data_IF_430872411593
#
_entry.id   IF_430872411593
#
_cell.length_a   1.000
_cell.length_b   1.000
_cell.length_c   1.000
_cell.angle_alpha   90.00
_cell.angle_beta   90.00
_cell.angle_gamma   90.00
#
_symmetry.space_group_name_H-M   'P 1'
#
loop_
_entity.id
_entity.type
_entity.pdbx_description
1 polymer ?
#
# COMPACT_ATOMS: atom_id res chain seq x y z
N UNK A 1 -71.69 42.39 6.42
CA UNK A 1 -72.32 41.23 6.23
C UNK A 1 -71.16 40.34 5.31
N UNK A 2 -70.02 39.93 6.12
CA UNK A 2 -69.79 38.14 6.51
C UNK A 2 -69.78 37.82 4.90
N UNK A 3 -68.72 37.14 4.17
CA UNK A 3 -67.72 35.98 4.82
C UNK A 3 -66.15 36.13 4.29
N UNK A 4 -65.42 35.89 4.78
CA UNK A 4 -64.10 35.84 5.19
C UNK A 4 -63.21 34.31 4.79
N UNK A 5 -63.04 33.63 3.60
CA UNK A 5 -62.34 32.48 3.54
C UNK A 5 -60.88 33.10 2.69
N UNK A 6 -59.82 33.34 3.35
CA UNK A 6 -58.18 33.24 3.08
C UNK A 6 -58.04 31.98 3.13
N UNK A 7 -57.55 31.28 2.01
CA UNK A 7 -56.84 30.59 1.80
C UNK A 7 -55.31 30.36 1.97
N UNK A 8 -54.82 30.66 3.41
CA UNK A 8 -53.59 30.26 3.67
C UNK A 8 -52.80 28.74 2.69
N UNK A 9 -52.22 28.96 1.41
CA UNK A 9 -51.61 27.64 1.22
C UNK A 9 -50.26 27.60 1.34
N UNK A 10 -49.95 27.02 2.81
CA UNK A 10 -48.44 27.08 3.59
C UNK A 10 -47.53 25.84 2.51
N UNK A 11 -47.36 26.79 1.15
CA UNK A 11 -46.13 25.72 1.00
C UNK A 11 -45.16 25.80 1.98
N UNK A 12 -44.48 24.07 2.48
CA UNK A 12 -43.32 24.35 3.65
C UNK A 12 -42.26 24.76 2.21
N UNK A 13 -41.49 25.58 3.36
CA UNK A 13 -40.06 25.67 3.01
C UNK A 13 -39.33 24.49 3.62
N UNK A 14 -38.90 23.54 2.95
CA UNK A 14 -38.23 22.28 3.25
C UNK A 14 -37.68 22.79 2.24
N UNK A 15 -36.06 23.44 2.11
CA UNK A 15 -35.21 23.77 1.50
C UNK A 15 -34.73 22.38 0.85
N UNK A 16 -34.70 21.90 -0.47
CA UNK A 16 -33.79 21.14 -1.26
C UNK A 16 -32.63 20.85 -0.59
N UNK A 17 -32.05 20.23 0.33
CA UNK A 17 -30.69 19.48 1.30
C UNK A 17 -30.91 17.98 -0.36
N UNK A 18 -30.63 18.48 -1.62
CA UNK A 18 -30.08 17.81 -2.64
C UNK A 18 -29.53 16.57 -1.88
N UNK A 19 -30.31 15.71 -1.22
CA UNK A 19 -29.38 14.07 -1.00
C UNK A 19 -28.81 13.77 -2.15
N UNK A 20 -27.77 13.86 -2.32
CA UNK A 20 -27.15 13.32 -3.37
C UNK A 20 -26.82 11.56 -3.06
N UNK A 21 -27.66 11.06 -3.58
CA UNK A 21 -27.84 9.67 -3.51
C UNK A 21 -26.76 9.64 -4.25
N UNK A 22 -25.77 9.44 -4.41
CA UNK A 22 -24.77 8.96 -5.45
C UNK A 22 -25.12 7.02 -4.94
N UNK A 23 -26.25 6.83 -5.83
CA UNK A 23 -26.79 5.48 -6.41
C UNK A 23 -25.49 5.72 -7.72
N UNK A 24 -24.74 5.36 -7.44
CA UNK A 24 -23.62 4.84 -8.72
C UNK A 24 -24.34 3.89 -9.56
N UNK A 25 -24.75 4.61 -11.05
CA UNK A 25 -25.35 3.59 -12.14
C UNK A 25 -24.73 2.34 -12.02
N UNK A 26 -25.32 1.61 -11.48
CA UNK A 26 -25.11 -0.07 -11.79
C UNK A 26 -24.91 -0.30 -13.64
N UNK A 27 -24.30 -0.09 -14.37
CA UNK A 27 -24.32 -0.27 -15.51
C UNK A 27 -23.17 -0.10 -16.23
N UNK A 28 -21.69 0.61 -15.93
CA UNK A 28 -20.81 0.68 -16.62
C UNK A 28 -19.69 0.12 -15.63
N UNK A 29 -19.13 -0.47 -16.24
CA UNK A 29 -18.20 -1.56 -15.52
C UNK A 29 -17.10 -0.38 -16.32
N UNK A 30 -15.79 -0.06 -15.27
CA UNK A 30 -14.72 0.88 -15.56
C UNK A 30 -13.72 0.15 -16.72
N UNK A 31 -14.39 -0.87 -17.47
CA UNK A 31 -13.48 -1.98 -18.63
C UNK A 31 -13.17 -1.04 -19.82
N UNK A 32 -12.83 0.12 -20.32
CA UNK A 32 -12.62 0.01 -21.43
C UNK A 32 -11.38 0.26 -21.29
N UNK A 33 -10.33 -0.52 -20.65
CA UNK A 33 -9.07 -0.03 -20.77
C UNK A 33 -9.10 -2.04 -21.08
N UNK A 34 -8.22 -2.23 -21.76
CA UNK A 34 -7.66 -3.91 -22.15
C UNK A 34 -6.55 -4.18 -20.88
N UNK A 35 -5.70 -3.53 -20.22
CA UNK A 35 -5.16 -3.91 -19.00
C UNK A 35 -5.23 -4.13 -18.22
N UNK A 36 -6.08 -4.89 -17.27
CA UNK A 36 -6.74 -5.21 -15.99
C UNK A 36 -6.03 -4.20 -14.67
N UNK A 37 -4.98 -3.59 -14.50
CA UNK A 37 -4.78 -2.73 -13.72
C UNK A 37 -4.38 -1.52 -13.84
N UNK A 38 -5.35 -1.06 -15.20
CA UNK A 38 -5.09 0.07 -15.71
C UNK A 38 -7.04 0.35 -15.43
N UNK A 39 -6.91 1.99 -15.43
CA UNK A 39 -8.74 2.71 -15.53
C UNK A 39 -8.51 3.57 -16.93
N UNK A 40 -9.92 3.47 -17.06
CA UNK A 40 -10.02 4.72 -18.36
C UNK A 40 -10.03 6.06 -17.09
N UNK A 41 -9.03 6.96 -18.22
CA UNK A 41 -9.12 8.58 -17.78
C UNK A 41 -10.27 9.27 -18.24
N UNK A 42 -11.17 9.72 -16.92
CA UNK A 42 -12.23 10.60 -16.89
C UNK A 42 -12.73 11.97 -16.82
N UNK A 43 -13.52 12.55 -18.16
CA UNK A 43 -13.53 13.85 -17.98
C UNK A 43 -13.88 13.85 -16.92
N UNK A 44 -13.69 15.81 -16.23
CA UNK A 44 -14.57 16.33 -15.35
C UNK A 44 -15.88 16.36 -15.50
N UNK A 45 -16.91 16.10 -14.74
CA UNK A 45 -18.65 15.77 -14.97
C UNK A 45 -18.90 17.06 -14.77
N UNK A 46 -19.64 17.90 -15.64
CA UNK A 46 -20.61 19.06 -15.95
C UNK A 46 -21.81 18.89 -15.36
N UNK A 47 -22.11 20.04 -15.03
CA UNK A 47 -23.98 19.85 -14.31
C UNK A 47 -25.13 19.58 -15.85
N UNK A 48 -24.30 19.36 -16.69
CA UNK A 48 -25.06 18.73 -18.37
C UNK A 48 -24.81 17.37 -18.59
N UNK A 49 -23.69 16.70 -18.13
CA UNK A 49 -22.97 16.10 -18.77
C UNK A 49 -22.40 15.33 -17.77
N UNK A 50 -22.36 14.33 -17.53
CA UNK A 50 -21.65 13.09 -16.64
C UNK A 50 -20.35 13.09 -17.04
N UNK A 51 -19.23 12.53 -16.08
CA UNK A 51 -18.21 11.77 -16.19
C UNK A 51 -17.84 10.85 -16.87
N UNK A 52 -17.36 11.17 -18.14
CA UNK A 52 -16.67 9.81 -19.66
C UNK A 52 -15.88 9.75 -19.47
N UNK A 53 -15.08 8.44 -20.27
CA UNK A 53 -13.82 8.26 -20.80
C UNK A 53 -13.66 9.02 -21.79
N UNK A 54 -11.85 9.69 -21.60
CA UNK A 54 -11.24 10.63 -22.41
C UNK A 54 -11.20 9.87 -23.60
N UNK A 55 -11.55 10.29 -24.81
CA UNK A 55 -11.15 9.66 -25.97
C UNK A 55 -9.52 10.05 -26.73
N UNK A 56 -8.91 9.41 -27.48
CA UNK A 56 -7.88 9.85 -28.04
C UNK A 56 -7.86 9.30 -29.36
N UNK A 57 -6.52 9.52 -30.15
CA UNK A 57 -6.30 8.87 -31.66
C UNK A 57 -4.70 8.84 -31.27
N UNK A 58 -4.30 7.40 -31.38
CA UNK A 58 -2.93 7.14 -31.53
C UNK A 58 -2.00 8.54 -32.49
N UNK A 59 -2.28 8.54 -33.40
CA UNK A 59 -2.06 9.95 -34.58
C UNK A 59 -2.20 11.26 -34.26
N UNK A 60 -3.47 11.37 -33.89
CA UNK A 60 -3.85 13.35 -33.57
C UNK A 60 -3.99 13.67 -32.41
N UNK A 61 -4.13 12.64 -31.37
CA UNK A 61 -4.60 13.04 -29.76
C UNK A 61 -4.19 12.67 -28.86
N UNK A 62 -2.77 13.21 -27.95
CA UNK A 62 -2.63 12.46 -27.25
C UNK A 62 -3.14 12.35 -25.85
N UNK A 63 -3.28 11.49 -24.96
CA UNK A 63 -3.36 11.44 -23.74
C UNK A 63 -3.15 12.77 -22.43
N UNK A 64 -4.09 13.12 -21.81
CA UNK A 64 -3.64 13.76 -21.01
C UNK A 64 -2.23 13.08 -19.81
N UNK A 65 -2.11 14.43 -19.48
CA UNK A 65 -0.83 13.76 -18.48
C UNK A 65 -1.62 13.25 -17.22
N UNK A 66 -1.00 11.69 -17.22
CA UNK A 66 -1.70 11.13 -15.74
C UNK A 66 -0.41 9.64 -15.62
N UNK A 67 -0.71 8.74 -14.51
CA UNK A 67 0.50 7.38 -14.14
C UNK A 67 0.46 6.50 -15.50
N UNK A 68 1.60 6.74 -16.96
CA UNK A 68 1.44 6.21 -17.55
C UNK A 68 0.80 5.74 -18.68
N UNK A 69 -0.04 6.96 -18.98
CA UNK A 69 -1.27 7.11 -19.84
C UNK A 69 -0.65 6.76 -21.15
N UNK A 70 -1.87 5.67 -22.25
CA UNK A 70 -1.81 5.36 -22.76
C UNK A 70 -2.86 4.91 -23.52
N UNK A 71 -2.99 5.26 -25.03
CA UNK A 71 -4.23 5.73 -26.24
C UNK A 71 -3.95 4.16 -26.62
N UNK A 72 -5.65 3.18 -25.69
CA UNK A 72 -5.66 2.19 -26.09
C UNK A 72 -7.00 1.84 -26.93
N UNK A 73 -7.23 0.99 -27.96
CA UNK A 73 -8.66 0.73 -29.05
C UNK A 73 -9.04 -0.36 -28.01
N UNK A 74 -9.95 0.45 -27.10
CA UNK A 74 -11.38 -0.71 -26.13
C UNK A 74 -11.98 -1.05 -27.36
N UNK A 75 -12.46 -2.36 -27.97
CA UNK A 75 -13.60 -3.60 -28.57
C UNK A 75 -14.26 -3.20 -27.83
N UNK A 76 -14.93 -3.11 -26.49
CA UNK A 76 -16.39 -2.47 -25.84
C UNK A 76 -16.95 -1.71 -26.28
N UNK A 77 -16.31 -0.21 -26.40
CA UNK A 77 -16.78 1.07 -26.41
C UNK A 77 -16.55 1.36 -28.02
N UNK A 78 -16.08 0.47 -28.81
CA UNK A 78 -15.64 0.66 -29.92
C UNK A 78 -14.67 2.20 -30.44
N UNK A 79 -13.84 2.28 -29.62
CA UNK A 79 -13.06 3.81 -29.11
C UNK A 79 -11.59 3.60 -28.94
N UNK A 80 -11.00 4.61 -29.21
CA UNK A 80 -9.66 4.88 -28.61
C UNK A 80 -9.92 5.73 -27.49
N UNK A 81 -9.80 5.10 -26.14
CA UNK A 81 -9.75 5.66 -25.16
C UNK A 81 -8.26 5.68 -24.09
N UNK A 82 -8.32 6.97 -23.49
CA UNK A 82 -7.09 7.25 -22.28
C UNK A 82 -7.31 5.51 -21.51
N UNK A 83 -6.24 5.51 -21.14
CA UNK A 83 -6.10 4.76 -20.12
C UNK A 83 -4.55 4.91 -19.32
N UNK A 84 -4.86 4.97 -17.83
CA UNK A 84 -3.96 5.47 -17.20
C UNK A 84 -3.53 4.51 -15.86
N UNK A 85 -2.54 3.72 -15.37
CA UNK A 85 -2.60 2.92 -14.05
C UNK A 85 -2.93 3.30 -13.01
N UNK A 86 -4.33 2.31 -12.68
CA UNK A 86 -4.84 2.64 -11.69
C UNK A 86 -3.95 3.33 -10.10
N UNK A 87 -3.93 4.07 -9.46
CA UNK A 87 -3.58 4.36 -7.95
C UNK A 87 -2.68 3.39 -7.12
N UNK A 88 -3.80 2.86 -6.84
CA UNK A 88 -3.60 1.48 -5.61
C UNK A 88 -3.68 0.13 -6.45
N UNK A 89 -3.01 -0.12 -7.95
CA UNK A 89 -2.60 -0.95 -8.31
C UNK A 89 -1.38 -0.90 -8.94
N UNK A 90 -0.45 -1.63 -8.84
CA UNK A 90 1.06 -1.80 -9.36
C UNK A 90 1.31 -2.51 -10.92
N UNK A 91 1.84 -1.93 -11.79
CA UNK A 91 1.48 -2.85 -12.57
C UNK A 91 2.59 -3.92 -12.64
N UNK A 92 2.04 -4.89 -13.32
CA UNK A 92 2.05 -6.32 -12.92
C UNK A 92 3.32 -6.97 -13.39
N UNK A 93 4.39 -7.49 -12.51
CA UNK A 93 5.44 -7.55 -13.09
C UNK A 93 5.52 -9.19 -12.88
N UNK A 94 6.43 -10.08 -13.50
CA UNK A 94 6.97 -11.63 -13.32
C UNK A 94 7.44 -11.71 -11.98
N UNK A 95 7.46 -12.69 -11.44
CA UNK A 95 8.38 -12.96 -10.39
C UNK A 95 9.80 -13.44 -10.05
N UNK A 96 10.66 -13.63 -9.17
CA UNK A 96 12.35 -13.48 -9.86
C UNK A 96 12.55 -14.18 -10.46
N UNK A 97 13.83 -13.69 -11.16
CA UNK A 97 14.12 -14.69 -12.25
C UNK A 97 13.21 -14.89 -14.08
N UNK A 98 12.60 -14.26 -13.93
CA UNK A 98 11.50 -14.06 -14.85
C UNK A 98 11.45 -12.76 -15.51
N UNK A 99 11.78 -12.11 -16.59
CA UNK A 99 11.68 -11.11 -17.66
C UNK A 99 10.03 -10.37 -17.97
N UNK A 100 9.35 -9.80 -17.53
CA UNK A 100 8.15 -9.06 -17.76
C UNK A 100 7.66 -8.76 -19.41
N UNK A 101 6.83 -9.76 -19.52
CA UNK A 101 6.11 -9.26 -21.04
C UNK A 101 4.64 -8.84 -20.22
N UNK A 102 4.39 -7.39 -20.14
CA UNK A 102 3.01 -6.91 -20.09
C UNK A 102 2.19 -7.16 -21.15
N UNK A 103 2.09 -8.42 -21.34
CA UNK A 103 1.36 -8.94 -22.27
C UNK A 103 0.26 -10.25 -21.45
N UNK A 104 -0.90 -10.02 -20.83
CA UNK A 104 -1.60 -10.84 -20.25
C UNK A 104 -1.96 -11.93 -21.13
N UNK A 105 -1.92 -13.42 -19.66
CA UNK A 105 -2.16 -14.53 -20.63
C UNK A 105 -3.07 -15.73 -19.64
N UNK A 106 -3.77 -16.04 -20.07
CA UNK A 106 -4.96 -17.13 -19.38
C UNK A 106 -6.37 -17.37 -19.98
N UNK A 107 -6.86 -18.23 -19.72
CA UNK A 107 -8.65 -18.51 -19.95
C UNK A 107 -9.29 -18.42 -21.34
N UNK A 108 -8.19 -18.35 -22.11
CA UNK A 108 -8.59 -18.06 -23.76
C UNK A 108 -7.73 -18.67 -24.44
N UNK A 109 -7.80 -19.78 -25.45
CA UNK A 109 -7.27 -20.41 -26.58
C UNK A 109 -6.35 -19.75 -27.14
N UNK A 110 -6.61 -18.22 -27.32
CA UNK A 110 -6.03 -17.35 -28.01
C UNK A 110 -4.75 -16.84 -27.12
N UNK A 111 -4.63 -16.69 -25.41
CA UNK A 111 -3.90 -16.04 -24.93
C UNK A 111 -2.35 -16.72 -24.38
N UNK A 112 -1.88 -17.17 -25.55
CA UNK A 112 -0.99 -18.45 -25.50
C UNK A 112 0.49 -17.16 -25.22
N UNK A 113 1.34 -17.45 -24.15
CA UNK A 113 2.63 -16.73 -24.64
C UNK A 113 3.50 -17.09 -25.33
N UNK A 114 4.28 -15.90 -26.18
CA UNK A 114 5.44 -16.02 -27.19
C UNK A 114 5.99 -17.46 -27.03
N UNK A 115 7.04 -18.19 -27.77
CA UNK A 115 7.42 -19.08 -27.74
C UNK A 115 8.78 -18.59 -26.80
N UNK A 116 9.23 -19.64 -25.75
CA UNK A 116 10.00 -19.04 -24.64
C UNK A 116 9.21 -18.43 -23.62
N UNK A 117 8.38 -17.53 -23.33
CA UNK A 117 7.59 -17.18 -22.20
C UNK A 117 6.52 -18.24 -21.89
N UNK A 118 6.36 -18.01 -20.66
CA UNK A 118 5.59 -18.72 -19.64
C UNK A 118 4.59 -17.55 -18.95
N UNK A 119 3.21 -18.51 -19.31
CA UNK A 119 2.35 -17.80 -18.13
C UNK A 119 2.36 -17.61 -16.51
N UNK A 120 2.23 -16.78 -15.73
CA UNK A 120 2.90 -16.83 -14.61
C UNK A 120 1.96 -15.82 -14.03
N UNK A 121 1.38 -16.17 -12.75
CA UNK A 121 0.98 -15.16 -11.91
C UNK A 121 1.67 -13.87 -11.76
N UNK A 122 0.94 -12.96 -11.53
CA UNK A 122 1.89 -11.33 -11.15
C UNK A 122 2.16 -11.24 -9.98
N UNK A 123 3.54 -10.33 -9.62
CA UNK A 123 3.56 -10.08 -8.13
C UNK A 123 3.10 -8.64 -7.79
N UNK A 124 2.19 -8.71 -6.59
CA UNK A 124 1.18 -7.86 -6.44
C UNK A 124 -0.21 -8.35 -6.50
N UNK A 125 -0.76 -9.19 -7.74
CA UNK A 125 -2.00 -9.22 -8.43
C UNK A 125 -2.17 -10.80 -8.48
N UNK A 126 -2.55 -12.24 -7.73
CA UNK A 126 -2.47 -13.07 -8.44
C UNK A 126 -3.87 -13.67 -9.64
N UNK A 127 -4.54 -12.38 -9.50
CA UNK A 127 -5.85 -12.56 -10.42
C UNK A 127 -4.97 -12.03 -11.66
N UNK A 128 -4.23 -11.65 -11.86
CA UNK A 128 -3.26 -11.33 -13.36
C UNK A 128 -2.24 -12.32 -13.62
N UNK A 129 -2.18 -12.86 -14.62
CA UNK A 129 -1.72 -13.67 -15.15
C UNK A 129 -0.67 -12.78 -16.57
N UNK A 130 0.53 -13.53 -16.36
CA UNK A 130 1.21 -12.34 -17.47
C UNK A 130 2.21 -13.30 -17.97
N UNK A 131 2.91 -13.03 -19.21
CA UNK A 131 3.83 -13.65 -20.46
C UNK A 131 5.20 -13.60 -19.57
N UNK A 132 5.69 -14.68 -19.23
CA UNK A 132 7.08 -14.58 -18.42
C UNK A 132 8.37 -15.03 -18.79
N UNK A 133 9.32 -14.44 -19.43
CA UNK A 133 10.59 -15.33 -19.97
C UNK A 133 11.66 -15.39 -18.86
N UNK A 134 11.95 -16.92 -18.53
CA UNK A 134 13.71 -17.26 -17.91
C UNK A 134 14.38 -16.51 -17.97
N UNK A 135 14.95 -15.33 -17.24
CA UNK A 135 15.75 -14.36 -16.92
C UNK A 135 16.92 -14.65 -15.52
N UNK A 136 17.29 -15.52 -15.09
CA UNK A 136 18.71 -15.39 -14.52
C UNK A 136 19.64 -14.19 -14.37
N UNK A 137 19.76 -13.20 -15.07
CA UNK A 137 20.91 -12.57 -15.25
C UNK A 137 19.99 -11.25 -14.35
N UNK A 138 19.28 -11.54 -14.54
CA UNK A 138 18.28 -9.99 -14.25
C UNK A 138 18.73 -9.30 -12.82
N UNK A 139 18.90 -8.04 -12.45
CA UNK A 139 19.43 -7.57 -11.18
C UNK A 139 18.00 -7.19 -10.71
N UNK A 140 17.87 -7.45 -9.64
CA UNK A 140 16.52 -6.95 -8.97
C UNK A 140 17.49 -6.00 -7.65
N UNK A 141 16.24 -5.04 -7.53
CA UNK A 141 16.26 -3.58 -6.42
C UNK A 141 15.90 -4.29 -5.28
N UNK A 142 16.65 -4.72 -4.32
CA UNK A 142 16.37 -4.93 -2.74
C UNK A 142 16.40 -3.68 -2.24
N UNK A 143 15.37 -3.66 -1.44
CA UNK A 143 14.41 -4.85 -0.80
C UNK A 143 13.30 -4.20 -1.65
N UNK A 144 12.59 -3.72 -2.41
CA UNK A 144 11.91 -3.52 -3.59
C UNK A 144 10.91 -4.62 -3.90
N UNK A 145 11.66 -5.62 -4.40
CA UNK A 145 11.49 -6.85 -4.74
C UNK A 145 10.41 -8.05 -3.98
N UNK A 146 11.33 -7.69 -2.88
CA UNK A 146 11.06 -8.83 -1.44
C UNK A 146 9.39 -8.21 -1.03
N UNK A 147 9.20 -6.98 -1.06
CA UNK A 147 8.35 -6.73 -0.24
C UNK A 147 7.06 -6.39 -1.12
N UNK A 148 7.78 -6.54 -2.73
CA UNK A 148 6.53 -6.47 -3.29
C UNK A 148 5.90 -8.46 -3.63
N UNK A 149 6.77 -8.83 -3.53
CA UNK A 149 6.70 -10.76 -3.70
C UNK A 149 5.84 -11.14 -2.51
N UNK A 150 6.17 -10.61 -1.02
CA UNK A 150 5.07 -10.98 -0.55
C UNK A 150 3.84 -9.92 0.06
N UNK A 151 3.67 -8.87 -0.99
CA UNK A 151 2.70 -8.44 -0.99
C UNK A 151 2.52 -7.24 0.31
N UNK A 152 3.02 -7.09 0.17
CA UNK A 152 3.66 -5.41 1.55
C UNK A 152 3.14 -4.18 0.66
N UNK A 153 3.81 -4.73 -0.19
CA UNK A 153 3.50 -3.43 -0.98
C UNK A 153 2.19 -3.51 -2.67
N UNK A 154 1.40 -2.69 -2.77
CA UNK A 154 0.53 -1.90 -2.25
C UNK A 154 -0.17 -2.16 -0.87
N UNK A 155 -0.29 -3.32 -0.50
CA UNK A 155 -1.72 -3.49 0.25
C UNK A 155 -1.42 -3.27 1.38
N UNK A 156 0.40 -3.00 2.54
CA UNK A 156 0.36 -2.41 3.71
C UNK A 156 1.09 -1.50 3.71
N UNK A 157 1.76 -1.60 2.81
CA UNK A 157 3.30 -0.15 2.52
C UNK A 157 2.57 0.33 1.28
N UNK A 158 2.40 1.82 1.46
CA UNK A 158 1.99 2.54 -0.39
C UNK A 158 3.36 2.32 -0.78
N UNK A 159 4.10 2.25 -0.71
CA UNK A 159 5.88 2.49 -1.40
C UNK A 159 6.77 1.91 -1.05
N UNK A 160 7.79 0.91 -1.40
CA UNK A 160 8.68 0.18 -0.77
C UNK A 160 9.82 0.61 -0.39
N UNK A 161 10.35 0.61 0.76
CA UNK A 161 11.69 1.70 1.40
C UNK A 161 12.81 1.78 0.04
N UNK A 162 13.55 2.09 0.75
CA UNK A 162 14.97 2.66 -0.33
C UNK A 162 16.09 1.48 0.34
N UNK A 163 16.09 1.26 1.69
CA UNK A 163 16.91 0.24 2.25
C UNK A 163 16.43 -0.97 2.53
N UNK A 164 16.98 -2.08 3.36
CA UNK A 164 16.48 -2.79 4.09
C UNK A 164 16.81 -2.41 5.59
N UNK A 165 16.35 -2.77 6.48
CA UNK A 165 16.53 -2.04 7.74
C UNK A 165 16.39 -3.99 8.51
N UNK A 166 18.27 -4.20 9.05
CA UNK A 166 18.13 -4.98 9.42
C UNK A 166 17.84 -4.95 11.04
N UNK A 167 17.09 -5.86 11.63
CA UNK A 167 16.39 -6.00 13.00
C UNK A 167 17.19 -7.18 14.07
N UNK A 168 17.68 -6.80 14.80
CA UNK A 168 17.96 -8.00 15.88
C UNK A 168 17.24 -7.66 17.45
N UNK A 169 16.78 -8.48 17.58
CA UNK A 169 15.83 -9.29 18.53
C UNK A 169 16.67 -9.81 19.61
N UNK A 170 17.45 -9.60 20.77
CA UNK A 170 18.03 -10.01 21.52
C UNK A 170 19.58 -10.77 21.05
N UNK A 171 19.42 -12.17 20.03
CA UNK A 171 20.74 -12.38 19.68
C UNK A 171 20.20 -12.61 17.89
N UNK A 172 18.81 -12.61 17.88
CA UNK A 172 18.39 -13.52 16.48
C UNK A 172 17.78 -12.10 15.45
N UNK A 173 18.94 -12.10 14.58
CA UNK A 173 18.92 -10.83 13.55
C UNK A 173 17.44 -11.46 12.64
N UNK A 174 16.47 -10.91 12.49
CA UNK A 174 15.31 -11.11 11.63
C UNK A 174 15.99 -10.86 10.05
N UNK A 175 15.43 -11.70 9.67
CA UNK A 175 15.59 -12.02 8.08
C UNK A 175 14.16 -11.62 7.53
N UNK A 176 14.18 -10.14 6.61
CA UNK A 176 12.82 -10.05 5.53
C UNK A 176 12.33 -11.08 5.39
N UNK A 177 11.14 -11.09 5.45
CA UNK A 177 10.42 -12.57 4.79
C UNK A 177 10.28 -13.42 5.64
N UNK A 178 11.05 -13.59 6.72
CA UNK A 178 11.17 -14.95 7.85
C UNK A 178 9.77 -14.60 8.24
N UNK A 179 10.06 -16.19 8.23
CA UNK A 179 8.64 -17.16 9.03
C UNK A 179 9.02 -17.62 10.34
N UNK A 180 8.42 -17.52 11.43
CA UNK A 180 8.66 -18.03 13.02
C UNK A 180 7.20 -18.47 13.40
N UNK A 181 7.93 -19.80 14.12
CA UNK A 181 6.91 -20.24 15.14
C UNK A 181 6.62 -19.42 16.40
N UNK A 182 5.71 -20.32 17.71
CA UNK A 182 6.14 -19.66 18.69
C UNK A 182 7.01 -19.31 19.92
N UNK A 183 8.34 -19.93 19.22
CA UNK A 183 9.72 -20.11 19.80
C UNK A 183 10.04 -18.90 19.64
N UNK A 184 9.82 -17.85 19.01
CA UNK A 184 10.52 -16.63 18.62
C UNK A 184 9.61 -15.53 19.83
N UNK A 185 8.68 -16.18 20.06
CA UNK A 185 8.08 -14.77 21.13
C UNK A 185 8.95 -14.45 22.34
N UNK A 186 9.45 -15.08 22.92
CA UNK A 186 10.49 -14.92 24.43
C UNK A 186 11.57 -14.09 23.87
N UNK A 187 12.05 -14.11 22.74
CA UNK A 187 13.23 -13.63 22.01
C UNK A 187 12.84 -11.82 21.64
N UNK A 188 11.26 -11.63 21.27
CA UNK A 188 10.58 -10.64 20.82
C UNK A 188 9.95 -9.85 22.35
N UNK A 189 10.31 -10.37 23.39
CA UNK A 189 10.23 -9.45 24.98
C UNK A 189 10.86 -8.43 24.54
N UNK A 190 11.60 -7.64 24.05
CA UNK A 190 12.33 -6.21 24.31
C UNK A 190 12.32 -6.26 22.53
N UNK A 191 12.97 -4.52 22.92
CA UNK A 191 12.82 -3.97 21.39
C UNK A 191 14.31 -4.32 20.97
N UNK A 192 14.04 -3.98 19.11
CA UNK A 192 15.18 -4.73 18.74
C UNK A 192 16.26 -3.83 18.41
N UNK A 193 17.22 -3.68 18.62
CA UNK A 193 18.30 -3.06 17.86
C UNK A 193 18.55 -2.98 16.03
N UNK A 194 18.42 -2.04 15.86
CA UNK A 194 18.56 -1.65 14.08
C UNK A 194 19.64 -0.92 14.16
N UNK A 195 19.88 -1.56 12.44
CA UNK A 195 20.76 -0.37 11.52
C UNK A 195 19.66 -0.33 9.97
N UNK A 196 20.00 0.60 9.71
CA UNK A 196 19.69 1.18 8.51
C UNK A 196 20.38 0.66 7.50
N UNK A 197 20.80 0.08 6.21
CA UNK A 197 21.17 -0.37 5.40
C UNK A 197 22.06 1.15 4.67
N UNK A 198 22.11 2.37 5.41
CA UNK A 198 22.58 3.70 5.04
C UNK A 198 23.06 4.02 6.00
N UNK A 199 24.16 4.69 5.91
CA UNK A 199 24.69 5.70 7.22
C UNK A 199 23.15 7.09 7.20
N UNK A 200 23.22 7.07 8.37
CA UNK A 200 22.13 7.86 9.22
C UNK A 200 22.72 9.44 9.31
N UNK A 201 22.20 10.73 8.23
CA UNK A 201 22.61 11.72 9.00
C UNK A 201 22.02 13.01 10.41
N UNK A 202 23.19 12.75 11.31
CA UNK A 202 23.15 13.21 12.30
C UNK A 202 22.40 14.37 12.49
N UNK A 203 22.48 15.76 11.62
CA UNK A 203 21.14 16.60 11.68
C UNK A 203 19.84 16.07 11.08
N UNK A 204 19.46 14.78 11.48
CA UNK A 204 18.25 14.80 10.53
C UNK A 204 17.40 13.74 11.96
N UNK A 205 16.63 13.80 11.35
CA UNK A 205 15.13 12.99 12.65
C UNK A 205 14.79 11.66 12.27
N UNK A 206 13.96 11.16 12.74
CA UNK A 206 13.84 9.74 12.30
C UNK A 206 12.02 9.28 13.29
N UNK A 207 11.81 8.65 12.67
CA UNK A 207 10.30 8.00 13.28
C UNK A 207 10.56 6.44 12.72
N UNK A 208 10.20 5.41 14.31
CA UNK A 208 10.64 4.00 13.66
C UNK A 208 8.77 3.78 13.90
N UNK A 209 8.43 2.73 13.54
CA UNK A 209 6.84 1.92 13.42
C UNK A 209 7.27 0.77 13.00
N UNK A 210 6.78 -0.03 14.42
CA UNK A 210 6.52 -1.19 14.03
C UNK A 210 4.56 -1.70 14.57
N UNK A 211 4.13 -2.07 13.55
CA UNK A 211 2.56 -2.39 13.42
C UNK A 211 2.55 -3.78 13.33
N UNK A 212 1.54 -4.17 13.66
CA UNK A 212 1.04 -5.86 13.20
C UNK A 212 -0.44 -5.55 12.48
N UNK A 213 0.23 -5.78 10.66
CA UNK A 213 -0.93 -5.60 9.61
C UNK A 213 -1.74 -6.62 9.70
N UNK A 214 -1.81 -7.94 10.75
CA UNK A 214 -2.94 -8.54 11.05
C UNK A 214 -3.86 -8.18 11.93
N UNK A 215 -3.54 -7.86 12.98
CA UNK A 215 -4.73 -7.19 13.93
C UNK A 215 -4.39 -6.05 13.66
N UNK A 216 -4.04 -4.75 13.03
CA UNK A 216 -4.29 -3.37 12.58
C UNK A 216 -3.77 -2.14 13.87
N UNK A 217 -2.87 -3.28 14.38
CA UNK A 217 -2.04 -2.56 15.96
C UNK A 217 -0.73 -1.88 15.79
N UNK A 218 -0.92 -0.61 16.48
CA UNK A 218 0.90 -0.24 16.23
C UNK A 218 1.39 -0.32 17.71
N UNK A 219 2.49 -1.36 17.46
CA UNK A 219 2.77 -2.29 18.71
C UNK A 219 4.13 -0.97 19.45
N UNK A 220 4.53 -0.39 18.62
CA UNK A 220 5.95 0.72 18.73
C UNK A 220 6.04 1.70 17.87
N UNK A 221 5.91 2.85 18.57
CA UNK A 221 6.17 4.65 17.86
C UNK A 221 7.05 5.00 18.18
N UNK A 222 8.08 5.38 18.05
CA UNK A 222 8.72 6.18 18.43
C UNK A 222 9.46 7.50 17.56
N UNK A 223 9.36 9.03 17.72
CA UNK A 223 9.21 9.92 16.71
C UNK A 223 10.46 10.69 17.19
N UNK A 224 10.99 11.59 16.13
CA UNK A 224 11.80 13.04 16.66
C UNK A 224 13.23 12.09 17.22
N UNK A 225 13.88 11.26 17.07
CA UNK A 225 14.74 10.16 16.77
C UNK A 225 16.27 11.20 16.43
N UNK A 226 17.17 11.15 17.18
CA UNK A 226 18.53 12.03 16.22
C UNK A 226 19.37 10.82 15.86
N UNK A 227 20.11 10.77 15.20
CA UNK A 227 21.11 9.88 14.89
C UNK A 227 22.41 10.57 15.17
N UNK A 228 23.51 9.67 15.64
CA UNK A 228 24.89 9.83 15.72
C UNK A 228 25.64 8.82 15.22
N UNK A 229 26.87 9.72 15.25
CA UNK A 229 27.89 8.64 13.85
C UNK A 229 27.44 7.37 13.05
N UNK A 230 26.19 7.98 12.55
CA UNK A 230 25.42 7.21 11.49
C UNK A 230 24.46 6.24 12.39
N UNK A 231 24.15 6.12 13.63
CA UNK A 231 23.31 4.99 14.13
C UNK A 231 22.27 6.23 14.80
N UNK A 232 20.94 4.96 15.18
CA UNK A 232 20.06 5.34 15.68
C UNK A 232 19.80 5.71 17.28
N UNK A 233 20.15 6.64 17.95
CA UNK A 233 20.16 6.87 19.45
C UNK A 233 18.89 6.86 20.27
N UNK A 234 18.36 5.80 19.83
CA UNK A 234 17.27 5.38 21.14
C UNK A 234 16.97 5.61 22.38
N UNK A 235 16.88 6.86 23.14
CA UNK A 235 17.20 7.06 24.95
C UNK A 235 16.88 6.99 25.51
N UNK A 236 16.49 6.40 26.76
CA UNK A 236 15.37 6.19 28.13
C UNK A 236 14.24 7.19 28.00
N UNK A 237 15.31 8.36 27.49
CA UNK A 237 14.17 10.06 28.21
C UNK A 237 13.39 9.95 26.57
N UNK A 238 13.59 9.26 25.06
CA UNK A 238 13.24 9.26 24.02
C UNK A 238 11.68 8.88 24.42
N UNK A 239 11.07 9.88 24.31
CA UNK A 239 9.30 9.83 24.59
C UNK A 239 8.88 8.73 23.14
N UNK A 240 8.46 7.72 23.29
CA UNK A 240 7.49 7.53 22.73
C UNK A 240 5.67 7.49 22.56
N UNK A 241 5.77 7.35 21.53
CA UNK A 241 4.30 7.84 21.44
C UNK A 241 3.44 6.76 21.81
N UNK A 242 4.01 5.28 21.46
CA UNK A 242 3.50 4.09 21.89
C UNK A 242 4.59 3.49 21.88
N UNK A 243 5.06 2.89 23.42
CA UNK A 243 5.95 2.07 24.43
C UNK A 243 5.65 0.87 22.93
N UNK A 244 7.08 -0.31 23.26
CA UNK A 244 7.06 -1.12 22.68
C UNK A 244 6.29 -2.02 23.57
N UNK A 245 5.44 -2.97 22.48
CA UNK A 245 4.68 -3.66 23.08
C UNK A 245 4.78 -4.99 22.64
N UNK A 246 5.46 -6.02 23.49
CA UNK A 246 5.78 -7.06 22.87
C UNK A 246 4.51 -8.20 22.82
N UNK A 247 4.82 -9.20 21.35
CA UNK A 247 4.03 -10.33 20.77
C UNK A 247 3.00 -10.59 22.07
N UNK A 248 1.56 -10.22 21.65
CA UNK A 248 0.80 -11.05 22.59
C UNK A 248 0.11 -12.58 22.22
N UNK A 249 0.57 -12.85 22.95
CA UNK A 249 0.34 -14.64 23.10
C UNK A 249 -1.25 -15.26 22.83
N UNK A 250 -1.80 -14.38 23.56
CA UNK A 250 -3.37 -14.32 23.56
C UNK A 250 -4.34 -14.16 21.92
N UNK A 251 -3.13 -13.61 21.25
CA UNK A 251 -3.80 -13.04 19.97
C UNK A 251 -4.03 -14.27 18.88
N UNK A 252 -4.51 -14.53 18.51
CA UNK A 252 -4.51 -15.87 17.85
C UNK A 252 -5.14 -15.78 16.49
N UNK A 253 -4.29 -15.11 15.67
CA UNK A 253 -5.56 -14.90 14.14
C UNK A 253 -5.92 -16.01 13.35
N UNK A 254 -6.55 -16.04 12.24
CA UNK A 254 -6.79 -17.43 10.99
C UNK A 254 -5.10 -17.19 10.34
N UNK A 255 -4.11 -17.62 11.11
CA UNK A 255 -2.92 -17.49 10.23
C UNK A 255 -1.72 -17.31 11.15
N UNK A 256 -1.10 -16.21 10.61
CA UNK A 256 0.41 -15.98 11.23
C UNK A 256 -0.10 -14.26 11.65
N UNK A 257 0.71 -13.59 12.26
CA UNK A 257 0.71 -12.39 12.71
C UNK A 257 1.41 -11.68 11.77
N UNK A 258 1.88 -10.73 10.73
CA UNK A 258 2.51 -9.91 9.35
C UNK A 258 3.31 -9.24 10.21
N UNK A 259 4.76 -8.60 10.78
CA UNK A 259 4.91 -7.51 11.68
C UNK A 259 5.75 -6.78 9.88
N UNK A 260 5.11 -5.05 10.62
CA UNK A 260 6.37 -4.50 9.72
C UNK A 260 6.88 -3.28 10.86
N UNK A 261 8.06 -3.13 10.48
CA UNK A 261 9.32 -2.36 11.15
C UNK A 261 9.71 -1.20 10.31
N UNK A 262 9.37 -0.25 10.21
CA UNK A 262 9.57 0.71 9.39
C UNK A 262 10.40 2.17 9.95
N UNK A 263 11.26 2.42 9.27
CA UNK A 263 12.02 3.84 9.36
C UNK A 263 11.62 5.18 8.53
N UNK A 264 11.54 5.93 9.07
CA UNK A 264 11.08 7.40 7.84
C UNK A 264 12.16 8.57 9.08
N UNK A 265 13.22 8.72 7.41
CA UNK A 265 13.72 10.20 8.02
C UNK A 265 12.32 11.44 7.37
N UNK A 266 12.49 12.08 8.99
CA UNK A 266 11.12 13.43 9.06
C UNK A 266 11.74 14.31 7.94
N UNK A 267 11.06 14.91 7.79
CA UNK A 267 10.67 16.20 6.93
C UNK A 267 10.56 17.38 7.92
N UNK A 268 9.46 17.25 9.23
CA UNK A 268 9.50 17.94 10.54
C UNK A 268 9.56 17.51 11.88
N UNK A 269 9.61 17.78 12.75
CA UNK A 269 9.43 17.57 14.36
C UNK A 269 8.09 17.37 14.40
N UNK A 270 7.80 16.42 14.92
CA UNK A 270 6.85 16.17 15.88
C UNK A 270 6.36 16.61 16.98
N UNK A 271 5.38 17.47 17.09
CA UNK A 271 4.74 18.09 18.19
C UNK A 271 4.66 17.52 19.18
N UNK A 272 4.64 17.51 20.65
CA UNK A 272 4.75 16.72 22.17
C UNK A 272 2.49 16.30 21.71
N UNK A 273 2.27 17.31 21.46
CA UNK A 273 0.66 17.37 21.88
C UNK A 273 0.04 16.29 20.32
N UNK A 274 1.14 16.58 18.86
CA UNK A 274 0.95 15.60 17.89
C UNK A 274 0.37 14.26 18.23
N UNK A 275 1.94 13.95 19.06
CA UNK A 275 2.32 12.56 19.28
C UNK A 275 1.39 11.82 19.69
N UNK A 276 0.79 12.54 20.96
CA UNK A 276 -0.37 11.99 21.52
C UNK A 276 -1.65 12.31 21.14
N UNK A 277 -1.89 12.59 20.46
CA UNK A 277 -3.16 12.30 19.46
C UNK A 277 -3.46 11.51 18.21
N UNK A 278 -2.04 10.91 18.12
CA UNK A 278 -1.93 9.47 16.92
C UNK A 278 -2.80 8.82 17.05
N UNK A 279 -4.10 8.71 16.34
CA UNK A 279 -4.72 7.51 16.18
C UNK A 279 -4.37 5.95 16.01
N UNK A 280 -4.69 5.06 16.94
CA UNK A 280 -3.27 4.11 16.86
C UNK A 280 -4.22 2.55 16.42
N UNK A 281 -5.95 3.04 16.43
CA UNK A 281 -6.87 1.41 16.42
C UNK A 281 -7.20 1.50 14.99
N UNK A 282 -7.20 0.54 14.54
CA UNK A 282 -7.57 -0.11 13.09
C UNK A 282 -6.39 0.30 12.34
N UNK A 283 -5.36 0.03 12.52
CA UNK A 283 -4.43 0.77 11.60
C UNK A 283 -3.90 0.71 10.21
N UNK A 284 -4.14 1.38 9.59
CA UNK A 284 -4.23 1.04 7.97
C UNK A 284 -2.48 2.20 7.34
N UNK A 285 -1.73 1.46 7.47
CA UNK A 285 -0.36 2.34 7.23
C UNK A 285 -0.73 3.53 5.94
N UNK A 286 -0.76 3.19 4.94
CA UNK A 286 -1.58 4.48 3.51
C UNK A 286 -1.97 5.19 3.99
N UNK A 287 -3.13 4.80 4.86
CA UNK A 287 -4.26 6.17 4.94
C UNK A 287 -3.66 7.05 6.40
N UNK A 288 -2.48 6.65 7.25
CA UNK A 288 -1.51 6.74 7.83
C UNK A 288 -0.70 7.77 7.60
N UNK A 289 0.23 7.05 6.41
CA UNK A 289 1.54 7.73 5.51
C UNK A 289 0.49 9.23 5.02
N UNK A 290 -0.11 9.14 4.33
CA UNK A 290 -1.49 10.41 4.05
C UNK A 290 -1.61 11.27 4.77
N UNK A 291 -2.14 11.07 6.11
CA UNK A 291 -2.47 11.66 7.02
C UNK A 291 -1.54 12.79 7.57
N UNK A 292 0.06 12.16 8.18
CA UNK A 292 0.96 12.40 8.52
C UNK A 292 2.11 13.24 7.36
N UNK A 293 1.33 13.46 5.86
CA UNK A 293 2.56 13.40 4.85
C UNK A 293 3.27 15.12 5.19
N UNK A 294 3.11 15.50 6.04
CA UNK A 294 3.42 17.03 6.54
C UNK A 294 5.19 16.76 7.64
N UNK A 295 4.80 15.65 8.42
CA UNK A 295 5.62 15.42 9.31
C UNK A 295 6.61 14.53 8.53
N UNK A 296 6.38 12.78 8.11
CA UNK A 296 6.64 11.77 7.14
C UNK A 296 6.52 11.90 5.44
N UNK A 297 7.77 11.46 5.12
CA UNK A 297 7.58 11.15 3.27
C UNK A 297 6.62 9.56 3.52
N UNK A 298 6.05 9.76 2.07
CA UNK A 298 4.75 8.69 1.58
C UNK A 298 5.73 6.94 1.78
N UNK A 299 6.93 7.00 1.50
CA UNK A 299 8.43 6.55 1.63
C UNK A 299 9.42 6.02 3.07
N UNK A 300 9.58 4.92 3.45
CA UNK A 300 10.21 4.92 3.99
C UNK A 300 11.57 4.65 3.89
N UNK A 301 12.20 4.98 4.57
CA UNK A 301 14.16 5.38 3.99
C UNK A 301 14.60 3.62 4.27
N UNK A 302 14.04 2.60 5.44
CA UNK A 302 14.56 1.63 5.53
C UNK A 302 13.08 0.79 6.41
N UNK A 303 12.97 -0.40 5.96
CA UNK A 303 11.99 -0.98 6.23
C UNK A 303 12.32 -3.00 6.08
N UNK A 304 12.10 -3.24 7.21
CA UNK A 304 11.64 -4.66 7.17
C UNK A 304 10.31 -5.59 7.54
N UNK A 305 9.79 -6.77 7.26
CA UNK A 305 8.59 -7.26 7.60
C UNK A 305 9.11 -8.88 7.92
N UNK A 306 8.21 -9.37 9.05
CA UNK A 306 8.13 -10.72 9.24
C UNK A 306 7.25 -11.65 9.67
N UNK A 307 6.82 -12.70 9.79
CA UNK A 307 5.74 -13.14 10.00
C UNK A 307 6.06 -14.59 11.54
N UNK A 308 4.95 -14.26 12.57
CA UNK A 308 5.23 -14.97 13.71
C UNK A 308 3.91 -15.97 13.85
N UNK A 309 3.96 -16.70 14.65
CA UNK A 309 3.02 -17.70 14.82
C UNK A 309 2.92 -17.89 16.47
N UNK A 310 1.98 -17.87 16.79
CA UNK A 310 1.42 -17.95 18.47
C UNK A 310 1.05 -19.32 18.71
N UNK A 311 1.02 -20.19 17.58
CA UNK A 311 1.26 -22.03 17.86
C UNK A 311 2.83 -22.58 17.25
N UNK A 312 3.29 -23.22 18.46
CA UNK A 312 4.12 -24.03 18.10
C UNK A 312 4.02 -25.23 16.69
N UNK A 313 5.07 -25.28 16.12
CA UNK A 313 5.03 -25.92 14.98
C UNK A 313 5.59 -27.24 15.45
N UNK A 314 5.07 -28.39 16.09
CA UNK A 314 5.06 -29.83 16.17
C UNK A 314 6.08 -30.59 15.39
N UNK A 315 6.12 -29.85 13.98
CA UNK A 315 6.61 -30.92 12.87
C UNK A 315 8.18 -31.00 12.82
N UNK A 316 8.66 -29.82 13.96
CA UNK A 316 10.12 -29.91 13.93
C UNK A 316 11.04 -30.46 15.13
N UNK A 317 9.85 -31.32 15.59
CA UNK A 317 10.69 -32.87 16.29
C UNK A 317 10.38 -34.00 16.21
N UNK A 318 11.69 -34.38 15.12
CA UNK A 318 11.63 -35.41 14.73
C UNK A 318 12.99 -35.69 15.35
#
# INVERSE_FOLDING_TARGET
>A
MLNTVLIMLLVPTAGLGARYNSHMVKGWSNSDCVRPWQQAQMSKPTLRIPSRAIECHPDDHNCPAGRNPVCQYSLRSQKYVCCEDKKDADIPTCPKYYETLLLPCGNSVDSQCPRGYRCLGSLGDDSIKLCCKPNRTLEYREPEHTFRENRIVPRLLPIAPAYELIATFSDEQISMGQLFDASIIEKLADPPIMSAGVELQDEKLYTIILADATSKAVTWLVANIAAFDGQLEIHRRTKSAVSYQPPDETDKPVGMHTMILALFEQHDTWSQKDLARIAMDDFNFGEWLEEYAHVLPGQPLAATFYGYSTKKDDRKRI
#
